data_IF_920143624343
#
_entry.id   IF_920143624343
#
_cell.length_a   1.000
_cell.length_b   1.000
_cell.length_c   1.000
_cell.angle_alpha   90.00
_cell.angle_beta   90.00
_cell.angle_gamma   90.00
#
_symmetry.space_group_name_H-M   'P 1'
#
loop_
_entity.id
_entity.type
_entity.pdbx_description
1 polymer ?
#
# COMPACT_ATOMS: atom_id res chain seq x y z
N UNK A 1 15.77 -26.98 -25.93
CA UNK A 1 15.31 -26.05 -26.75
C UNK A 1 15.51 -25.42 -25.22
N UNK A 2 16.22 -23.56 -25.95
CA UNK A 2 16.00 -22.74 -24.83
C UNK A 2 14.91 -22.25 -24.79
N UNK A 3 14.48 -21.72 -23.50
CA UNK A 3 13.25 -20.75 -23.69
C UNK A 3 13.08 -19.27 -24.51
N UNK A 4 14.22 -18.97 -24.84
CA UNK A 4 14.19 -17.63 -25.43
C UNK A 4 13.61 -17.85 -26.87
N UNK A 5 14.79 -19.37 -27.03
CA UNK A 5 13.84 -20.08 -28.80
C UNK A 5 12.30 -20.03 -28.50
N UNK A 6 11.89 -20.07 -27.50
CA UNK A 6 10.56 -20.77 -27.54
C UNK A 6 9.88 -18.75 -27.52
N UNK A 7 10.12 -17.75 -26.50
CA UNK A 7 9.50 -17.09 -26.37
C UNK A 7 9.70 -15.88 -27.66
N UNK A 8 10.88 -15.95 -28.11
CA UNK A 8 11.26 -15.25 -29.52
C UNK A 8 9.78 -15.15 -30.31
N UNK A 9 9.40 -16.30 -31.13
CA UNK A 9 8.46 -16.96 -31.91
C UNK A 9 7.06 -15.97 -31.86
N UNK A 10 7.39 -15.52 -30.53
CA UNK A 10 5.52 -15.16 -30.42
C UNK A 10 5.65 -13.72 -29.58
N UNK A 11 6.22 -13.06 -30.62
CA UNK A 11 6.73 -11.65 -30.23
C UNK A 11 6.02 -10.91 -31.84
N UNK A 12 5.00 -10.10 -31.48
CA UNK A 12 3.72 -9.82 -32.07
C UNK A 12 2.71 -10.42 -32.09
N UNK A 13 2.47 -11.32 -31.00
CA UNK A 13 1.34 -11.97 -30.88
C UNK A 13 0.91 -11.03 -29.61
N UNK A 14 -1.04 -11.05 -29.69
CA UNK A 14 -1.56 -10.18 -28.69
C UNK A 14 -1.65 -10.65 -27.30
N UNK A 15 -2.00 -9.15 -26.60
CA UNK A 15 -1.88 -9.50 -24.87
C UNK A 15 -3.41 -9.39 -24.38
N UNK A 16 -3.50 -9.91 -23.61
CA UNK A 16 -5.22 -10.07 -23.42
C UNK A 16 -5.11 -10.07 -21.72
N UNK A 17 -5.60 -8.95 -20.46
CA UNK A 17 -5.38 -9.29 -19.40
C UNK A 17 -6.42 -10.49 -18.78
N UNK A 18 -6.32 -11.22 -18.24
CA UNK A 18 -6.62 -12.75 -17.38
C UNK A 18 -7.38 -13.77 -19.01
N UNK A 19 -6.46 -13.68 -19.53
CA UNK A 19 -6.57 -14.87 -20.62
C UNK A 19 -5.90 -15.72 -19.73
N UNK A 20 -6.35 -17.14 -19.61
CA UNK A 20 -6.15 -18.27 -19.17
C UNK A 20 -5.73 -19.48 -20.45
N UNK A 21 -4.04 -19.70 -20.36
CA UNK A 21 -3.37 -19.94 -21.45
C UNK A 21 -3.01 -21.91 -20.94
N UNK A 22 -2.85 -22.93 -21.78
CA UNK A 22 -2.98 -24.12 -21.56
C UNK A 22 -1.51 -24.13 -21.64
N UNK A 23 -1.43 -23.79 -20.84
CA UNK A 23 0.94 -24.04 -21.06
C UNK A 23 1.37 -25.48 -21.55
N UNK A 24 0.34 -26.96 -21.40
CA UNK A 24 0.46 -28.25 -22.12
C UNK A 24 0.66 -28.22 -23.15
N UNK A 25 -0.48 -27.12 -24.02
CA UNK A 25 -0.79 -27.36 -25.20
C UNK A 25 0.77 -26.49 -25.91
N UNK A 26 1.27 -28.19 -26.89
CA UNK A 26 1.97 -27.03 -27.43
C UNK A 26 2.09 -26.18 -28.96
N UNK A 27 0.63 -26.34 -28.94
CA UNK A 27 0.19 -24.84 -30.13
C UNK A 27 -0.11 -23.58 -29.18
N UNK A 28 0.95 -22.57 -29.43
CA UNK A 28 1.28 -21.90 -29.27
C UNK A 28 -0.54 -20.46 -28.54
N UNK A 29 -0.78 -19.93 -27.65
CA UNK A 29 -2.35 -19.35 -28.29
C UNK A 29 -1.58 -18.06 -29.21
N UNK A 30 -2.16 -16.93 -29.63
CA UNK A 30 -2.10 -15.81 -29.83
C UNK A 30 -2.59 -14.76 -29.65
N UNK A 31 -2.51 -14.78 -27.82
CA UNK A 31 -2.81 -14.30 -27.19
C UNK A 31 -2.63 -14.33 -25.73
N UNK A 32 -2.10 -13.48 -24.95
CA UNK A 32 -0.83 -13.93 -24.15
C UNK A 32 -0.81 -13.20 -22.61
N UNK A 33 -0.86 -13.11 -21.38
CA UNK A 33 -0.55 -12.52 -20.56
C UNK A 33 0.82 -12.63 -19.92
N UNK A 34 1.36 -12.08 -18.96
CA UNK A 34 3.05 -11.85 -18.56
C UNK A 34 3.09 -13.11 -18.44
N UNK A 35 2.43 -13.21 -17.08
CA UNK A 35 2.36 -14.50 -17.00
C UNK A 35 2.15 -16.26 -17.13
N UNK A 36 1.35 -16.06 -18.30
CA UNK A 36 0.95 -17.13 -19.35
C UNK A 36 1.85 -17.23 -20.08
N UNK A 37 2.93 -15.88 -20.48
CA UNK A 37 3.99 -16.28 -21.80
C UNK A 37 5.08 -17.05 -20.74
N UNK A 38 5.45 -16.80 -19.86
CA UNK A 38 6.95 -17.18 -18.94
C UNK A 38 6.66 -18.48 -18.96
N UNK A 39 5.54 -18.60 -18.35
CA UNK A 39 4.90 -20.01 -18.11
C UNK A 39 4.97 -21.15 -18.79
N UNK A 40 4.06 -20.55 -20.21
CA UNK A 40 4.14 -21.48 -21.34
C UNK A 40 5.33 -21.69 -22.22
N UNK A 41 5.94 -20.79 -21.88
CA UNK A 41 8.03 -20.70 -22.53
C UNK A 41 8.62 -21.46 -21.29
N UNK A 42 8.61 -21.65 -20.33
CA UNK A 42 9.18 -22.30 -19.40
C UNK A 42 8.83 -23.77 -19.35
N UNK A 43 7.55 -24.17 -19.60
CA UNK A 43 6.96 -25.85 -19.90
C UNK A 43 7.57 -26.12 -21.34
N UNK A 44 6.61 -25.48 -22.28
CA UNK A 44 7.30 -25.77 -23.35
C UNK A 44 9.25 -26.29 -23.88
N UNK A 45 9.54 -25.57 -23.41
CA UNK A 45 11.51 -25.56 -23.25
C UNK A 45 11.71 -26.67 -22.67
N UNK A 46 11.75 -26.58 -21.15
CA UNK A 46 11.85 -27.52 -20.41
C UNK A 46 11.11 -28.44 -19.37
N UNK A 47 10.03 -28.20 -19.63
CA UNK A 47 9.08 -29.38 -19.09
C UNK A 47 8.57 -28.71 -17.35
N UNK A 48 9.04 -27.58 -17.36
CA UNK A 48 8.93 -26.80 -15.80
C UNK A 48 7.66 -26.09 -15.88
N UNK A 49 6.50 -26.76 -14.77
CA UNK A 49 5.65 -25.88 -14.46
C UNK A 49 6.07 -25.20 -12.90
N UNK A 50 6.22 -24.01 -13.61
CA UNK A 50 6.44 -22.68 -12.81
C UNK A 50 5.76 -20.98 -13.11
N UNK A 51 5.46 -20.41 -11.80
CA UNK A 51 4.41 -20.03 -12.07
C UNK A 51 2.70 -19.53 -12.14
N UNK A 52 2.47 -20.84 -11.97
CA UNK A 52 1.16 -21.46 -11.80
C UNK A 52 0.44 -21.49 -10.37
N UNK A 53 -0.74 -21.83 -10.28
CA UNK A 53 -1.33 -21.99 -8.60
C UNK A 53 -0.58 -23.01 -8.14
N UNK A 54 -1.16 -23.65 -6.32
CA UNK A 54 -0.52 -24.49 -6.27
C UNK A 54 -1.27 -25.83 -7.22
N UNK A 55 -2.43 -26.17 -7.61
CA UNK A 55 -2.75 -26.94 -8.08
C UNK A 55 -2.07 -27.88 -9.55
N UNK A 56 -1.13 -26.78 -10.14
CA UNK A 56 -0.42 -27.03 -11.16
C UNK A 56 -1.36 -27.45 -12.10
N UNK A 57 -2.73 -26.52 -12.25
CA UNK A 57 -3.57 -27.01 -13.18
C UNK A 57 -3.03 -25.84 -14.71
N UNK A 58 -3.08 -26.32 -15.81
CA UNK A 58 -3.08 -25.38 -17.08
C UNK A 58 -4.08 -24.21 -16.91
N UNK A 59 -3.14 -23.11 -17.42
CA UNK A 59 -3.91 -21.44 -17.22
C UNK A 59 -3.91 -20.95 -15.90
N UNK A 60 -4.07 -21.25 -15.17
CA UNK A 60 -3.36 -20.74 -13.70
C UNK A 60 -2.06 -20.12 -12.89
N UNK A 61 -1.45 -19.00 -14.44
CA UNK A 61 -0.95 -18.98 -14.70
C UNK A 61 -0.90 -17.14 -13.96
N UNK A 62 -0.19 -16.68 -13.03
CA UNK A 62 0.10 -15.28 -12.79
C UNK A 62 1.14 -14.97 -12.08
N UNK A 63 1.15 -13.09 -11.96
CA UNK A 63 2.34 -12.44 -11.53
C UNK A 63 2.78 -13.31 -10.07
N UNK A 64 1.48 -13.46 -9.35
CA UNK A 64 1.67 -13.58 -7.92
C UNK A 64 1.89 -15.25 -7.34
N UNK A 65 1.54 -16.25 -8.67
CA UNK A 65 2.15 -17.74 -8.54
C UNK A 65 3.44 -17.66 -9.14
N UNK A 66 4.14 -17.06 -9.90
CA UNK A 66 5.50 -16.70 -10.18
C UNK A 66 5.92 -16.17 -8.72
N UNK A 67 5.60 -15.12 -8.22
CA UNK A 67 6.52 -14.82 -7.06
C UNK A 67 6.03 -16.24 -5.74
N UNK A 68 5.57 -16.60 -5.63
CA UNK A 68 5.43 -17.63 -4.83
C UNK A 68 6.37 -18.92 -5.55
N UNK A 69 6.38 -19.27 -6.52
CA UNK A 69 7.32 -20.03 -7.11
C UNK A 69 8.88 -19.66 -6.67
N UNK A 70 9.05 -18.51 -7.32
CA UNK A 70 10.27 -18.01 -6.92
C UNK A 70 10.93 -17.80 -5.67
N UNK A 71 10.24 -17.71 -4.70
CA UNK A 71 10.46 -17.73 -3.27
C UNK A 71 10.60 -18.92 -2.64
N UNK A 72 9.58 -20.28 -2.88
CA UNK A 72 9.38 -21.61 -2.95
C UNK A 72 10.76 -22.26 -3.47
N UNK A 73 10.95 -22.28 -4.74
CA UNK A 73 11.42 -22.95 -5.81
C UNK A 73 12.10 -22.79 -6.53
N UNK A 74 12.34 -21.36 -6.85
CA UNK A 74 13.65 -20.38 -7.73
C UNK A 74 15.26 -20.01 -6.99
N UNK A 75 15.46 -19.74 -7.90
CA UNK A 75 16.98 -19.47 -6.90
C UNK A 75 17.16 -18.00 -7.57
N UNK A 76 16.39 -17.02 -6.32
CA UNK A 76 16.78 -15.25 -6.35
C UNK A 76 18.06 -15.14 -6.56
N UNK A 77 18.15 -14.11 -7.91
CA UNK A 77 19.65 -13.86 -8.20
C UNK A 77 18.87 -11.85 -8.24
N UNK A 78 19.86 -11.26 -7.88
CA UNK A 78 19.95 -9.74 -8.48
C UNK A 78 19.57 -9.40 -9.52
N UNK A 79 18.53 -8.23 -9.56
CA UNK A 79 17.81 -7.82 -10.69
C UNK A 79 19.21 -7.46 -11.79
N UNK A 80 19.79 -6.88 -11.63
CA UNK A 80 21.60 -7.05 -12.34
C UNK A 80 21.62 -7.93 -13.36
N UNK A 81 21.99 -8.87 -12.33
CA UNK A 81 22.40 -10.03 -12.69
C UNK A 81 21.46 -10.95 -13.47
N UNK A 82 20.15 -11.09 -13.14
CA UNK A 82 19.29 -11.51 -13.80
C UNK A 82 18.67 -11.20 -15.29
N UNK A 83 18.82 -9.35 -15.72
CA UNK A 83 18.85 -8.92 -16.95
C UNK A 83 19.83 -8.86 -17.80
N UNK A 84 21.14 -9.74 -17.41
CA UNK A 84 22.18 -9.78 -17.80
C UNK A 84 22.28 -11.62 -18.16
N UNK A 85 21.20 -12.37 -17.33
CA UNK A 85 21.60 -13.98 -17.60
C UNK A 85 20.38 -14.73 -18.90
N UNK A 86 20.43 -15.02 -19.82
CA UNK A 86 19.40 -15.00 -21.05
C UNK A 86 18.60 -16.09 -20.35
N UNK A 87 17.72 -16.22 -19.86
CA UNK A 87 16.52 -17.05 -19.82
C UNK A 87 16.10 -16.71 -18.61
N UNK A 88 16.83 -15.97 -17.36
CA UNK A 88 16.33 -15.77 -16.77
C UNK A 88 15.07 -14.50 -16.12
N UNK A 89 14.43 -14.73 -15.43
CA UNK A 89 13.22 -14.17 -15.40
C UNK A 89 13.56 -13.23 -14.44
N UNK A 90 12.56 -11.61 -14.94
CA UNK A 90 12.42 -10.91 -14.34
C UNK A 90 10.76 -10.58 -13.62
N UNK A 91 11.27 -10.45 -12.12
CA UNK A 91 9.46 -10.09 -12.00
C UNK A 91 9.92 -8.71 -11.43
N UNK A 92 8.22 -8.22 -11.48
CA UNK A 92 8.06 -6.73 -11.10
C UNK A 92 7.08 -7.39 -10.27
N UNK A 93 6.41 -6.82 -8.66
CA UNK A 93 5.34 -6.80 -8.01
C UNK A 93 4.69 -5.54 -7.38
N UNK A 94 3.44 -5.74 -7.11
CA UNK A 94 3.04 -4.36 -6.43
C UNK A 94 3.33 -5.13 -4.50
N UNK A 95 3.87 -4.07 -3.86
CA UNK A 95 4.28 -4.18 -2.03
C UNK A 95 3.06 -4.71 -2.00
N UNK A 96 1.79 -3.80 -1.87
CA UNK A 96 0.76 -3.60 -1.57
C UNK A 96 -0.61 -4.03 -2.45
N UNK A 97 -0.70 -4.28 -3.47
CA UNK A 97 -1.65 -4.68 -4.25
C UNK A 97 -1.82 -6.20 -4.43
N UNK A 98 -2.82 -6.42 -5.31
CA UNK A 98 -3.14 -7.73 -5.77
C UNK A 98 -2.43 -8.92 -6.12
N UNK A 99 -2.22 -10.03 -5.64
CA UNK A 99 -0.95 -10.95 -5.97
C UNK A 99 -0.85 -10.93 -7.06
N UNK A 100 -2.32 -11.06 -8.30
CA UNK A 100 -2.61 -10.79 -9.56
C UNK A 100 -1.69 -9.68 -10.53
N UNK A 101 -1.24 -8.56 -9.38
CA UNK A 101 -0.79 -7.48 -9.99
C UNK A 101 0.82 -7.79 -9.79
N UNK A 102 1.27 -7.14 -10.99
CA UNK A 102 2.49 -7.52 -11.09
C UNK A 102 3.12 -7.93 -12.74
N UNK A 103 4.27 -7.47 -12.91
CA UNK A 103 4.73 -8.11 -14.32
C UNK A 103 5.88 -9.27 -14.22
N UNK A 104 5.59 -9.95 -15.30
CA UNK A 104 7.15 -11.03 -15.44
C UNK A 104 7.52 -11.07 -17.10
N UNK A 105 8.97 -11.43 -17.22
CA UNK A 105 9.08 -10.87 -18.38
C UNK A 105 10.89 -12.18 -18.42
N UNK A 106 11.00 -12.18 -19.62
CA UNK A 106 12.22 -13.38 -19.49
C UNK A 106 13.36 -12.49 -20.41
N UNK A 107 14.11 -12.57 -19.41
CA UNK A 107 15.58 -12.30 -19.67
C UNK A 107 16.19 -12.36 -21.25
N UNK A 108 16.57 -11.48 -22.16
CA UNK A 108 17.44 -11.54 -23.38
C UNK A 108 18.62 -12.03 -22.67
N UNK A 109 19.12 -11.37 -21.77
CA UNK A 109 20.61 -11.15 -21.36
C UNK A 109 21.91 -10.22 -21.87
N UNK A 110 21.02 -9.43 -22.48
CA UNK A 110 21.43 -8.25 -23.54
C UNK A 110 21.06 -6.73 -22.96
N UNK A 111 20.16 -7.11 -21.88
CA UNK A 111 19.18 -5.79 -21.19
C UNK A 111 17.95 -5.63 -22.01
N UNK A 112 17.66 -6.53 -22.41
CA UNK A 112 16.03 -6.66 -23.23
C UNK A 112 15.41 -7.48 -22.36
N UNK A 113 13.97 -7.55 -22.77
CA UNK A 113 13.01 -8.13 -22.10
C UNK A 113 12.27 -8.78 -23.71
N UNK A 114 11.69 -10.12 -23.17
CA UNK A 114 10.69 -10.78 -23.92
C UNK A 114 9.35 -10.78 -22.85
N UNK A 115 8.26 -9.66 -23.22
CA UNK A 115 7.43 -9.55 -22.35
C UNK A 115 6.38 -9.21 -23.08
N UNK A 116 5.10 -10.14 -22.21
CA UNK A 116 3.53 -9.25 -23.13
C UNK A 116 2.91 -7.83 -22.29
N UNK A 117 3.13 -7.07 -23.04
CA UNK A 117 3.48 -5.24 -22.23
C UNK A 117 1.97 -4.80 -22.54
N UNK A 118 1.02 -4.92 -22.40
CA UNK A 118 -0.61 -4.64 -22.33
C UNK A 118 -1.14 -4.89 -23.46
N UNK A 119 -2.21 -4.51 -23.37
CA UNK A 119 -3.30 -4.86 -24.99
C UNK A 119 -2.64 -3.68 -25.66
N UNK A 120 -2.16 -2.79 -26.16
CA UNK A 120 -1.59 -1.89 -27.31
C UNK A 120 -0.66 -2.67 -27.77
N UNK A 121 0.41 -3.06 -26.90
CA UNK A 121 1.24 -3.78 -27.62
C UNK A 121 1.44 -5.05 -28.00
N UNK A 122 0.87 -6.04 -27.29
CA UNK A 122 1.26 -7.37 -27.40
C UNK A 122 2.43 -7.86 -27.03
N UNK A 123 3.18 -9.06 -27.12
CA UNK A 123 4.30 -9.58 -26.85
C UNK A 123 5.58 -9.10 -27.69
N UNK A 124 6.96 -8.07 -27.35
CA UNK A 124 7.65 -7.33 -27.86
C UNK A 124 8.57 -7.71 -27.05
N UNK A 125 9.56 -7.09 -27.90
CA UNK A 125 10.95 -6.48 -27.41
C UNK A 125 11.27 -5.65 -25.83
N UNK A 126 11.64 -5.39 -25.01
CA UNK A 126 11.30 -4.48 -24.02
C UNK A 126 12.69 -4.13 -23.50
N UNK A 127 12.79 -3.18 -23.10
CA UNK A 127 13.96 -2.23 -22.46
C UNK A 127 13.97 -2.84 -21.26
N UNK A 128 14.45 -4.18 -20.57
CA UNK A 128 14.72 -4.26 -19.20
C UNK A 128 15.42 -3.36 -18.36
N UNK A 129 16.40 -2.41 -18.96
CA UNK A 129 17.06 -1.47 -17.96
C UNK A 129 16.41 0.34 -18.48
N UNK A 130 15.44 -0.22 -18.66
CA UNK A 130 14.85 1.23 -19.27
C UNK A 130 14.02 1.90 -17.13
N UNK A 131 13.40 3.17 -17.27
CA UNK A 131 13.17 3.32 -16.16
C UNK A 131 12.04 2.91 -15.56
N UNK A 132 11.75 1.36 -15.89
CA UNK A 132 10.67 0.58 -15.01
C UNK A 132 11.67 -0.32 -14.45
N UNK A 133 11.50 -0.26 -12.78
CA UNK A 133 12.50 -1.05 -12.09
C UNK A 133 11.72 -2.78 -12.38
N UNK A 134 13.09 -3.49 -11.87
CA UNK A 134 12.30 -4.59 -11.36
C UNK A 134 12.74 -4.98 -9.93
N UNK A 135 11.72 -5.91 -9.17
CA UNK A 135 11.71 -5.89 -7.52
C UNK A 135 12.76 -7.50 -7.87
N UNK A 136 12.82 -8.33 -8.62
CA UNK A 136 13.55 -10.11 -8.04
C UNK A 136 13.96 -9.93 -9.59
N UNK A 137 15.11 -11.22 -9.63
CA UNK A 137 15.81 -11.85 -10.92
C UNK A 137 15.48 -13.13 -10.13
N UNK A 138 15.11 -14.18 -11.11
CA UNK A 138 14.74 -15.43 -10.61
C UNK A 138 15.78 -16.58 -12.01
N UNK A 139 16.32 -17.45 -11.17
CA UNK A 139 16.53 -18.33 -12.37
C UNK A 139 16.06 -19.65 -12.09
N UNK A 140 14.99 -20.36 -13.08
CA UNK A 140 14.46 -21.21 -12.68
C UNK A 140 15.41 -22.95 -12.47
N UNK A 141 14.74 -23.66 -11.23
CA UNK A 141 15.60 -24.70 -11.17
C UNK A 141 15.56 -25.55 -11.86
N UNK A 142 16.58 -26.41 -11.83
CA UNK A 142 17.10 -27.08 -12.68
C UNK A 142 17.26 -26.37 -14.66
N UNK A 143 17.47 -25.33 -14.94
CA UNK A 143 17.84 -24.77 -15.85
C UNK A 143 19.54 -24.42 -15.26
N UNK A 144 20.71 -24.58 -16.31
CA UNK A 144 21.55 -23.64 -16.45
C UNK A 144 21.92 -23.11 -16.88
N UNK A 145 22.91 -21.96 -16.31
CA UNK A 145 22.65 -20.27 -16.61
C UNK A 145 24.52 -20.38 -17.06
N UNK A 146 24.93 -19.74 -17.64
CA UNK A 146 26.14 -18.56 -18.01
C UNK A 146 26.30 -17.31 -17.30
N UNK A 147 27.09 -17.45 -15.90
CA UNK A 147 27.21 -16.27 -15.61
C UNK A 147 28.10 -14.98 -15.94
N UNK A 148 27.70 -14.27 -15.41
CA UNK A 148 28.60 -12.78 -15.88
C UNK A 148 28.70 -11.55 -14.43
N UNK A 149 30.03 -10.87 -14.38
CA UNK A 149 30.05 -10.07 -13.26
C UNK A 149 29.81 -8.26 -13.20
N UNK A 150 29.30 -7.75 -12.45
CA UNK A 150 29.00 -6.41 -11.54
C UNK A 150 28.52 -5.14 -12.56
N UNK A 151 27.57 -4.72 -11.37
CA UNK A 151 27.38 -3.22 -10.87
C UNK A 151 26.87 -2.02 -12.05
N UNK A 152 25.50 -1.64 -11.70
CA UNK A 152 25.40 -0.11 -11.12
C UNK A 152 23.68 0.15 -11.61
N UNK A 153 23.58 1.65 -11.16
CA UNK A 153 21.84 2.47 -11.01
C UNK A 153 20.84 2.19 -11.68
N UNK A 154 19.67 2.51 -11.14
CA UNK A 154 18.51 2.20 -12.18
C UNK A 154 18.13 3.84 -11.27
N UNK A 155 16.65 4.74 -12.26
CA UNK A 155 16.49 5.93 -11.89
C UNK A 155 15.03 5.73 -11.41
N UNK A 156 14.45 7.08 -11.13
CA UNK A 156 13.53 7.00 -9.50
C UNK A 156 12.03 6.95 -10.48
N UNK A 157 11.39 5.74 -9.72
CA UNK A 157 10.08 5.43 -10.14
C UNK A 157 8.87 5.62 -8.59
N UNK A 158 7.61 6.39 -8.54
CA UNK A 158 7.00 6.09 -7.42
C UNK A 158 6.24 5.87 -7.25
N UNK A 159 6.23 4.90 -5.97
CA UNK A 159 5.42 3.65 -5.14
C UNK A 159 5.15 4.09 -3.86
N UNK A 160 4.28 3.31 -3.87
CA UNK A 160 4.38 3.10 -1.88
C UNK A 160 5.83 3.00 -1.74
N UNK A 161 6.13 3.31 -0.76
CA UNK A 161 7.63 3.41 0.08
C UNK A 161 7.26 3.09 1.49
N UNK A 162 7.74 2.00 2.84
CA UNK A 162 7.39 2.62 3.70
C UNK A 162 8.22 4.13 4.25
N UNK A 163 7.04 4.75 4.66
CA UNK A 163 7.06 6.52 4.73
C UNK A 163 8.06 7.38 3.36
N UNK A 164 6.75 6.91 2.75
CA UNK A 164 6.46 7.97 1.32
C UNK A 164 6.67 9.61 2.02
N UNK A 165 7.52 10.17 1.62
CA UNK A 165 7.30 11.78 1.09
C UNK A 165 6.80 12.10 0.41
N UNK A 166 6.08 13.43 0.70
CA UNK A 166 5.37 14.49 -0.56
C UNK A 166 6.51 14.74 -1.77
N UNK A 167 5.60 14.36 -2.57
CA UNK A 167 6.10 14.61 -3.96
C UNK A 167 5.60 15.62 -4.88
N UNK A 168 5.59 16.44 -5.66
CA UNK A 168 5.13 17.45 -6.51
C UNK A 168 4.78 16.28 -7.90
N UNK A 169 5.28 15.28 -8.28
CA UNK A 169 4.99 14.25 -9.60
C UNK A 169 3.80 14.09 -8.90
N UNK A 170 3.82 12.76 -7.76
CA UNK A 170 2.93 12.03 -7.27
C UNK A 170 1.88 12.95 -6.72
N UNK A 171 1.71 14.58 -6.58
CA UNK A 171 0.60 15.21 -6.90
C UNK A 171 -0.10 15.83 -8.29
N UNK A 172 0.64 15.62 -9.40
CA UNK A 172 0.39 15.80 -10.25
C UNK A 172 -0.02 14.59 -11.01
N UNK A 173 0.39 13.39 -11.12
CA UNK A 173 -0.13 12.26 -11.22
C UNK A 173 -1.90 11.89 -10.25
N UNK A 174 -1.78 12.17 -9.10
CA UNK A 174 -3.15 11.90 -7.87
C UNK A 174 -4.43 13.49 -8.84
N UNK A 175 -3.55 14.69 -9.39
CA UNK A 175 -4.89 15.53 -10.39
C UNK A 175 -5.25 14.88 -11.77
N UNK A 176 -4.14 14.32 -12.66
CA UNK A 176 -4.25 13.42 -13.01
C UNK A 176 -5.40 12.82 -13.05
N UNK A 177 -5.38 11.72 -12.54
CA UNK A 177 -5.98 10.84 -11.95
C UNK A 177 -7.83 10.99 -11.88
N UNK A 178 -7.80 12.40 -11.00
CA UNK A 178 -9.07 13.27 -10.74
C UNK A 178 -9.48 13.67 -11.94
N UNK A 179 -8.78 14.19 -12.31
CA UNK A 179 -9.01 14.94 -14.00
C UNK A 179 -10.08 13.78 -15.03
N UNK A 180 -8.89 12.48 -14.65
CA UNK A 180 -9.55 11.40 -15.62
C UNK A 180 -10.82 10.72 -15.05
N UNK A 181 -11.66 10.91 -14.20
CA UNK A 181 -12.56 10.45 -13.43
C UNK A 181 -12.10 9.07 -12.41
N UNK A 182 -11.28 9.33 -11.82
CA UNK A 182 -11.01 8.48 -11.35
C UNK A 182 -10.46 8.66 -9.32
N UNK A 183 -10.90 8.37 -8.63
CA UNK A 183 -10.37 9.06 -6.74
C UNK A 183 -9.27 8.45 -6.60
N UNK A 184 -8.52 9.17 -7.01
CA UNK A 184 -6.90 8.68 -5.88
C UNK A 184 -6.86 8.59 -4.46
N UNK A 185 -8.05 9.19 -3.88
CA UNK A 185 -7.54 9.63 -2.48
C UNK A 185 -7.12 11.23 -2.31
N UNK A 186 -6.49 11.48 -1.08
CA UNK A 186 -6.20 13.10 -1.41
C UNK A 186 -4.94 13.05 -2.06
N UNK A 187 -4.93 14.41 -2.63
CA UNK A 187 -3.69 14.76 -3.50
C UNK A 187 -2.59 15.50 -2.83
N UNK A 188 -1.96 14.55 -1.69
CA UNK A 188 -1.50 15.11 -0.99
C UNK A 188 0.55 14.73 -1.32
N UNK A 189 0.36 13.96 -2.39
CA UNK A 189 1.85 14.00 -3.12
C UNK A 189 2.38 12.69 -2.44
N UNK A 190 1.46 11.79 -1.75
CA UNK A 190 1.88 10.57 -1.56
C UNK A 190 1.01 9.49 -1.93
N UNK A 191 2.43 8.29 -2.11
CA UNK A 191 1.85 7.19 -3.02
C UNK A 191 1.20 6.39 -2.19
N UNK A 192 0.35 6.64 -1.79
CA UNK A 192 -0.60 5.58 -0.24
C UNK A 192 -1.83 4.48 -1.49
N UNK A 193 -1.96 3.56 -0.89
CA UNK A 193 -2.85 2.47 -0.99
C UNK A 193 -4.06 2.86 -2.18
N UNK A 194 -4.66 4.08 -1.88
CA UNK A 194 -5.64 4.34 -2.75
C UNK A 194 -5.27 5.05 -3.73
N UNK A 195 -4.16 5.84 -3.87
CA UNK A 195 -3.27 6.05 -4.97
C UNK A 195 -3.05 4.97 -5.61
N UNK A 196 -2.15 4.12 -5.55
CA UNK A 196 -1.64 2.53 -6.01
C UNK A 196 -3.08 2.28 -6.39
N UNK A 197 -3.83 2.03 -5.50
CA UNK A 197 -5.31 1.02 -6.40
C UNK A 197 -6.11 2.07 -7.78
N UNK A 198 -6.13 3.27 -7.67
CA UNK A 198 -6.57 4.14 -8.50
C UNK A 198 -5.99 4.03 -9.62
N UNK A 199 -4.01 3.71 -9.48
CA UNK A 199 -2.81 3.90 -10.56
C UNK A 199 -3.59 2.48 -11.73
N UNK A 200 -3.91 1.44 -11.05
CA UNK A 200 -3.85 0.50 -11.38
C UNK A 200 -5.57 0.28 -11.98
N UNK A 201 -6.52 1.14 -11.88
CA UNK A 201 -7.75 1.11 -12.30
C UNK A 201 -7.81 1.73 -13.39
N UNK A 202 -7.09 2.80 -13.76
CA UNK A 202 -6.26 3.97 -14.41
C UNK A 202 -5.99 3.34 -15.64
N UNK A 203 -4.77 2.26 -15.50
CA UNK A 203 -4.05 1.42 -16.10
C UNK A 203 -5.03 0.37 -17.16
N UNK A 204 -5.92 0.13 -16.35
CA UNK A 204 -6.70 -1.22 -16.52
C UNK A 204 -7.61 -0.52 -17.67
N UNK A 205 -8.16 0.53 -17.76
CA UNK A 205 -8.99 1.73 -18.17
C UNK A 205 -8.32 1.60 -19.87
N UNK A 206 -7.34 2.16 -19.99
CA UNK A 206 -6.14 2.59 -21.19
C UNK A 206 -5.51 1.54 -21.39
N UNK A 207 -6.12 0.07 -21.01
CA UNK A 207 -5.31 -1.15 -21.80
C UNK A 207 -3.91 -0.87 -21.43
N UNK A 208 -3.07 -0.30 -20.36
CA UNK A 208 -2.07 -0.70 -19.84
C UNK A 208 -1.52 -1.65 -19.16
N UNK A 209 -0.08 -1.95 -19.12
CA UNK A 209 0.50 -3.02 -17.81
C UNK A 209 -0.48 -2.44 -16.40
N UNK A 210 -0.85 -2.90 -15.77
CA UNK A 210 -1.82 -3.49 -14.48
C UNK A 210 -0.76 -3.05 -13.80
N UNK A 211 0.06 -2.28 -12.92
CA UNK A 211 1.01 -2.54 -12.05
C UNK A 211 1.00 -1.72 -10.65
N UNK A 212 -0.15 -0.67 -10.89
CA UNK A 212 -0.05 0.06 -9.54
C UNK A 212 0.84 0.99 -9.65
N UNK A 213 1.70 1.24 -10.28
CA UNK A 213 3.24 2.10 -10.74
C UNK A 213 3.11 2.98 -11.76
N UNK A 214 3.07 4.35 -11.45
CA UNK A 214 2.57 5.75 -12.28
C UNK A 214 4.20 5.84 -13.05
N UNK A 215 4.45 4.78 -13.85
CA UNK A 215 5.84 4.41 -14.92
C UNK A 215 5.27 5.71 -15.78
N UNK A 216 6.64 5.69 -16.78
CA UNK A 216 6.72 6.80 -18.18
C UNK A 216 5.00 6.93 -18.63
N UNK A 217 4.56 5.48 -19.04
CA UNK A 217 3.66 5.00 -20.33
C UNK A 217 2.14 5.84 -19.76
N UNK A 218 2.04 5.17 -17.83
CA UNK A 218 1.17 5.69 -17.24
C UNK A 218 0.82 7.26 -17.31
N UNK A 219 1.83 8.39 -16.88
CA UNK A 219 2.22 9.64 -17.29
C UNK A 219 1.90 10.35 -18.54
N UNK A 220 2.54 9.28 -19.69
CA UNK A 220 2.21 9.80 -21.11
C UNK A 220 0.72 9.73 -21.51
N UNK A 221 -0.28 8.65 -20.66
CA UNK A 221 -1.83 8.42 -20.77
C UNK A 221 -2.41 9.41 -19.76
N UNK A 222 -1.71 9.58 -18.68
CA UNK A 222 -2.73 10.81 -18.32
C UNK A 222 -2.17 12.24 -18.80
N UNK A 223 -1.66 12.78 -19.35
CA UNK A 223 -1.58 13.98 -19.99
C UNK A 223 -2.46 13.74 -21.29
N UNK A 224 -2.27 12.44 -22.24
CA UNK A 224 -3.10 12.64 -23.49
C UNK A 224 -4.45 12.98 -23.37
N UNK A 225 -5.34 12.69 -21.85
CA UNK A 225 -6.33 12.52 -21.17
C UNK A 225 -6.83 13.97 -21.09
N UNK A 226 -5.87 14.77 -20.66
CA UNK A 226 -5.79 16.92 -20.30
C UNK A 226 -6.35 17.18 -21.24
N UNK A 227 -5.96 16.76 -22.66
CA UNK A 227 -5.83 17.40 -24.22
C UNK A 227 -7.42 16.89 -24.85
N UNK A 228 -8.06 16.50 -24.16
CA UNK A 228 -9.29 15.82 -24.71
C UNK A 228 -10.50 16.63 -23.88
N UNK A 229 -10.35 16.59 -22.88
CA UNK A 229 -11.28 16.98 -21.77
C UNK A 229 -11.06 19.08 -21.80
N UNK A 230 -9.78 19.84 -22.11
CA UNK A 230 -9.66 21.11 -22.37
C UNK A 230 -10.14 21.43 -23.46
N UNK A 231 -11.23 20.81 -24.25
CA UNK A 231 -11.72 21.47 -25.41
C UNK A 231 -13.53 21.50 -25.13
N UNK A 232 -13.79 20.98 -24.00
CA UNK A 232 -14.71 20.79 -23.67
C UNK A 232 -15.56 21.60 -22.55
N UNK A 233 -14.92 22.50 -21.48
CA UNK A 233 -15.66 23.39 -20.35
C UNK A 233 -15.48 24.95 -20.77
N UNK A 234 -16.71 25.88 -21.22
CA UNK A 234 -16.74 26.98 -20.49
C UNK A 234 -17.96 27.60 -19.63
N UNK A 235 -17.38 28.64 -19.19
CA UNK A 235 -18.31 29.01 -18.15
C UNK A 235 -19.20 28.31 -16.72
N UNK A 236 -19.30 29.28 -15.93
CA UNK A 236 -18.87 30.26 -15.01
C UNK A 236 -18.77 30.09 -13.52
N UNK A 237 -18.25 31.61 -13.04
CA UNK A 237 -18.20 32.02 -11.80
C UNK A 237 -19.39 32.97 -11.15
N UNK A 238 -19.51 33.18 -9.72
CA UNK A 238 -18.21 33.39 -8.59
C UNK A 238 -19.26 33.29 -7.47
N UNK A 239 -18.57 33.03 -6.21
CA UNK A 239 -18.79 33.00 -5.24
C UNK A 239 -19.89 33.66 -4.05
N UNK A 240 -20.65 33.43 -3.19
CA UNK A 240 -21.56 33.57 -1.79
C UNK A 240 -21.42 33.05 -0.58
N UNK A 241 -21.10 34.22 -0.01
CA UNK A 241 -21.47 33.95 1.60
C UNK A 241 -21.04 32.73 2.55
N UNK A 242 -19.63 32.99 3.53
CA UNK A 242 -20.05 31.85 4.40
C UNK A 242 -20.40 32.70 5.74
N UNK A 243 -21.47 31.43 6.30
CA UNK A 243 -21.88 31.69 7.51
C UNK A 243 -20.83 31.31 8.46
N UNK A 244 -20.52 31.61 9.62
CA UNK A 244 -19.52 31.31 10.42
C UNK A 244 -19.54 30.59 11.25
N UNK A 245 -19.95 28.80 10.89
CA UNK A 245 -19.91 27.73 11.77
C UNK A 245 -18.36 28.04 12.49
N UNK A 246 -18.16 27.29 14.22
CA UNK A 246 -17.05 27.51 14.77
C UNK A 246 -15.80 26.70 14.14
N UNK A 247 -14.90 27.10 13.75
CA UNK A 247 -14.18 25.97 12.98
C UNK A 247 -13.11 25.59 14.07
N UNK A 248 -11.81 24.41 13.99
CA UNK A 248 -11.13 24.21 14.50
C UNK A 248 -9.75 24.95 14.57
N UNK A 249 -9.02 25.32 15.78
CA UNK A 249 -8.04 26.15 15.81
C UNK A 249 -6.93 25.81 14.81
N UNK A 250 -5.97 26.95 13.95
CA UNK A 250 -5.71 26.88 12.91
C UNK A 250 -4.39 26.65 13.35
N UNK A 251 -3.54 25.93 12.03
CA UNK A 251 -1.89 25.87 11.84
C UNK A 251 -1.36 24.82 12.50
N UNK A 252 -1.74 22.76 12.28
CA UNK A 252 -0.44 21.82 12.25
C UNK A 252 0.18 22.30 11.17
N UNK A 253 1.42 21.91 11.49
CA UNK A 253 2.83 22.16 10.59
C UNK A 253 2.14 21.33 9.27
N UNK A 254 2.43 21.55 7.96
CA UNK A 254 2.04 21.03 6.94
C UNK A 254 3.01 20.09 6.34
N UNK A 255 3.60 19.19 7.30
CA UNK A 255 4.30 18.44 7.17
C UNK A 255 4.29 16.95 7.53
N UNK A 256 5.34 15.54 6.90
CA UNK A 256 4.68 14.61 7.40
C UNK A 256 5.97 14.00 8.27
N UNK A 257 7.04 14.71 8.04
CA UNK A 257 8.41 14.43 9.04
C UNK A 257 8.26 14.23 10.14
N UNK A 258 8.56 13.08 10.60
CA UNK A 258 8.54 12.60 12.19
C UNK A 258 9.66 13.56 13.22
N UNK A 259 11.01 14.31 12.77
CA UNK A 259 11.51 15.33 13.04
C UNK A 259 10.90 16.98 13.07
N UNK A 260 9.84 17.04 12.12
CA UNK A 260 9.58 18.35 12.61
C UNK A 260 8.20 18.01 13.41
N UNK A 261 7.57 17.13 13.28
CA UNK A 261 6.17 17.09 13.72
C UNK A 261 6.74 16.76 15.25
N UNK A 262 7.34 15.98 15.57
CA UNK A 262 7.87 15.40 17.29
C UNK A 262 7.64 16.21 18.61
N UNK A 263 7.44 17.59 18.17
CA UNK A 263 7.96 18.54 19.11
C UNK A 263 6.03 19.43 19.31
N UNK A 264 5.60 18.95 18.08
CA UNK A 264 4.01 19.50 17.93
C UNK A 264 3.30 18.86 18.73
N UNK A 265 3.49 17.16 18.39
CA UNK A 265 2.78 16.16 18.85
C UNK A 265 3.36 16.22 20.66
N UNK A 266 3.83 16.42 21.22
CA UNK A 266 4.41 16.39 22.80
C UNK A 266 3.30 18.39 23.37
N UNK A 267 3.61 18.98 22.21
CA UNK A 267 3.31 20.25 22.28
C UNK A 267 1.51 20.17 22.81
N UNK A 268 0.94 19.52 21.88
CA UNK A 268 -0.38 19.20 21.61
C UNK A 268 -0.91 18.55 23.31
N UNK A 269 -0.59 17.45 22.90
CA UNK A 269 -0.95 16.21 23.62
C UNK A 269 -0.49 16.99 25.39
N UNK A 270 0.44 17.46 25.66
CA UNK A 270 0.64 17.99 26.98
C UNK A 270 -0.21 19.18 27.58
N UNK A 271 -1.14 20.05 26.08
CA UNK A 271 -2.13 20.90 26.21
C UNK A 271 -3.52 20.46 26.37
N UNK A 272 -3.58 18.84 26.20
CA UNK A 272 -4.96 18.39 25.76
C UNK A 272 -6.18 18.67 27.15
N UNK A 273 -7.32 19.47 26.66
CA UNK A 273 -8.26 19.59 27.13
C UNK A 273 -9.44 18.56 26.57
N UNK A 274 -10.12 17.92 27.36
CA UNK A 274 -11.11 17.47 26.92
C UNK A 274 -12.85 18.46 26.35
N UNK A 275 -12.92 18.36 25.23
CA UNK A 275 -13.99 19.58 25.04
C UNK A 275 -15.41 19.01 26.44
N UNK A 276 -16.18 19.97 26.60
CA UNK A 276 -17.24 20.09 27.49
C UNK A 276 -18.31 19.35 26.64
N UNK A 277 -19.11 18.29 27.37
CA UNK A 277 -20.18 17.19 26.90
C UNK A 277 -19.38 16.17 26.65
N UNK A 278 -17.98 15.88 25.67
CA UNK A 278 -17.74 14.73 25.47
C UNK A 278 -17.02 13.91 26.70
N UNK A 279 -17.24 14.19 27.81
CA UNK A 279 -17.19 12.92 28.81
C UNK A 279 -17.31 11.74 28.76
N UNK A 280 -18.75 11.53 28.43
CA UNK A 280 -19.39 10.50 28.43
C UNK A 280 -18.43 9.30 27.33
N UNK A 281 -18.85 10.24 25.87
CA UNK A 281 -18.00 9.10 24.86
C UNK A 281 -16.40 8.70 25.38
N UNK A 282 -15.33 9.70 25.71
CA UNK A 282 -14.77 9.90 25.73
C UNK A 282 -14.13 8.45 26.92
N UNK A 283 -15.34 8.04 27.99
CA UNK A 283 -15.09 7.41 29.20
C UNK A 283 -15.35 5.85 28.37
N UNK A 284 -16.38 5.82 26.99
CA UNK A 284 -16.96 4.52 26.79
C UNK A 284 -15.59 4.21 25.95
N UNK A 285 -15.10 5.49 25.03
CA UNK A 285 -14.22 5.01 24.35
C UNK A 285 -13.15 4.22 24.93
N UNK A 286 -12.56 4.92 26.17
CA UNK A 286 -11.53 4.04 26.63
C UNK A 286 -11.76 2.84 28.00
N UNK A 287 -12.81 3.09 27.63
CA UNK A 287 -13.36 1.53 28.66
C UNK A 287 -13.28 0.38 27.41
N UNK A 288 -13.61 0.79 26.36
CA UNK A 288 -13.67 -0.39 25.27
C UNK A 288 -12.11 -0.38 24.51
N UNK A 289 -11.43 0.55 24.74
CA UNK A 289 -9.88 0.41 24.57
C UNK A 289 -9.39 -0.69 25.99
N UNK A 290 -9.94 -0.43 26.79
CA UNK A 290 -9.16 -0.88 28.24
C UNK A 290 -9.48 -2.76 27.73
N UNK A 291 -10.96 -2.60 27.30
CA UNK A 291 -11.34 -4.49 26.98
C UNK A 291 -10.17 -5.18 26.31
N UNK A 292 -9.41 -4.36 25.58
CA UNK A 292 -8.16 -5.17 24.58
C UNK A 292 -7.00 -5.15 25.18
N UNK A 293 -6.44 -4.96 26.39
CA UNK A 293 -5.67 -4.39 27.32
C UNK A 293 -4.41 -5.99 27.08
N UNK A 294 -5.13 -6.79 27.78
CA UNK A 294 -4.58 -8.48 28.06
C UNK A 294 -3.78 -8.97 26.21
N UNK A 295 -4.75 -9.03 25.26
CA UNK A 295 -4.41 -9.63 24.06
C UNK A 295 -3.40 -8.26 23.74
N UNK A 296 -3.65 -7.19 23.62
CA UNK A 296 -3.06 -5.87 23.04
C UNK A 296 -1.64 -6.74 23.62
N UNK A 297 -1.24 -6.73 24.99
CA UNK A 297 0.35 -7.31 25.59
C UNK A 297 0.74 -8.44 25.15
N UNK A 298 -0.25 -9.13 24.69
CA UNK A 298 0.10 -10.67 24.04
C UNK A 298 0.57 -10.16 23.12
N UNK A 299 0.41 -9.78 22.06
CA UNK A 299 0.98 -9.23 20.61
C UNK A 299 1.84 -8.32 20.87
N UNK A 300 1.78 -7.28 21.37
CA UNK A 300 2.72 -6.56 21.88
C UNK A 300 4.44 -6.50 22.40
N UNK A 301 4.34 -8.29 22.75
CA UNK A 301 5.54 -8.86 23.47
C UNK A 301 5.70 -9.61 22.12
N UNK A 302 5.05 -10.40 21.12
CA UNK A 302 5.28 -10.59 19.88
C UNK A 302 6.08 -9.57 18.48
N UNK A 303 5.61 -8.20 19.01
CA UNK A 303 6.70 -7.57 18.31
C UNK A 303 7.43 -6.71 19.00
N UNK A 304 8.47 -7.14 19.24
CA UNK A 304 9.55 -6.73 20.13
C UNK A 304 9.16 -6.05 21.28
N UNK A 305 8.17 -5.95 22.31
CA UNK A 305 7.80 -5.28 23.48
C UNK A 305 7.26 -3.91 23.29
N UNK A 306 6.09 -4.10 21.93
CA UNK A 306 5.22 -3.00 21.71
C UNK A 306 4.42 -2.69 22.87
N UNK A 307 4.19 -1.37 23.29
CA UNK A 307 3.66 -1.52 24.39
C UNK A 307 2.25 -1.62 24.30
N UNK A 308 1.15 -2.22 25.11
CA UNK A 308 -0.33 -2.30 24.89
C UNK A 308 -1.36 -1.45 24.22
N UNK A 309 -0.82 0.07 24.68
CA UNK A 309 -1.53 0.87 24.35
C UNK A 309 -1.23 1.35 23.67
N UNK A 310 -0.67 1.26 22.23
CA UNK A 310 -0.43 1.83 21.25
C UNK A 310 -0.72 0.60 19.97
N UNK A 311 -0.64 -0.76 20.23
CA UNK A 311 -1.44 -1.64 19.98
C UNK A 311 -3.27 -1.87 19.86
N UNK A 312 -3.45 -1.47 21.50
CA UNK A 312 -4.86 -1.14 21.22
C UNK A 312 -5.59 0.30 20.36
N UNK A 313 -4.76 1.26 20.58
CA UNK A 313 -5.30 2.72 19.95
C UNK A 313 -5.23 1.80 18.37
N UNK A 314 -4.15 1.23 17.93
CA UNK A 314 -4.19 1.09 16.61
C UNK A 314 -5.72 -0.05 15.83
N UNK A 315 -6.10 -1.33 17.21
CA UNK A 315 -6.98 -1.67 16.78
C UNK A 315 -8.43 -0.56 17.26
N UNK A 316 -8.31 0.39 17.79
CA UNK A 316 -9.86 1.35 18.01
C UNK A 316 -9.51 2.24 16.69
N UNK A 317 -8.40 2.93 16.01
CA UNK A 317 -8.69 3.17 14.95
C UNK A 317 -9.22 2.82 13.57
N UNK A 318 -8.85 0.93 13.54
CA UNK A 318 -9.04 0.12 12.65
C UNK A 318 -10.31 -0.52 12.28
N UNK A 319 -10.78 -0.87 13.67
CA UNK A 319 -11.54 -1.58 13.57
C UNK A 319 -12.21 -1.24 15.11
N UNK A 320 -12.16 -0.19 15.78
CA UNK A 320 -13.42 -0.28 16.78
C UNK A 320 -13.14 -1.06 17.99
N UNK A 321 -12.08 -1.56 18.04
CA UNK A 321 -11.62 -3.01 19.04
C UNK A 321 -12.34 -3.62 18.50
N UNK A 322 -12.94 -3.98 17.50
CA UNK A 322 -13.25 -5.84 17.57
C UNK A 322 -12.97 -6.81 17.40
N UNK A 323 -12.55 -6.96 18.68
CA UNK A 323 -11.18 -8.47 19.02
C UNK A 323 -11.95 -10.03 18.11
N UNK A 324 -13.12 -9.98 17.38
CA UNK A 324 -13.60 -11.00 16.62
C UNK A 324 -13.76 -10.55 15.23
N UNK A 325 -12.86 -9.82 14.91
CA UNK A 325 -12.62 -9.19 13.51
C UNK A 325 -11.18 -9.03 13.39
N UNK A 326 -10.64 -9.35 11.78
CA UNK A 326 -9.11 -9.25 11.35
C UNK A 326 -8.67 -7.55 11.68
N UNK A 327 -7.48 -7.58 12.55
CA UNK A 327 -7.27 -6.02 12.83
C UNK A 327 -6.80 -5.25 11.41
N UNK A 328 -6.64 -6.04 10.17
CA UNK A 328 -6.53 -5.41 9.23
C UNK A 328 -7.34 -4.78 8.40
N UNK A 329 -8.23 -5.28 8.13
CA UNK A 329 -9.65 -4.30 7.35
C UNK A 329 -10.83 -4.54 8.13
N UNK A 330 -11.11 -5.60 9.46
CA UNK A 330 -12.73 -5.74 9.71
C UNK A 330 -12.91 -6.71 9.26
N UNK A 331 -12.20 -7.81 8.36
CA UNK A 331 -13.22 -8.98 8.08
C UNK A 331 -13.09 -9.94 9.12
N UNK A 332 -14.44 -11.26 8.71
CA UNK A 332 -14.24 -12.08 10.10
C UNK A 332 -12.83 -12.96 10.14
N UNK A 333 -12.43 -13.63 11.65
CA UNK A 333 -11.31 -14.46 11.78
C UNK A 333 -11.77 -15.67 10.98
N UNK A 334 -12.72 -15.70 10.79
CA UNK A 334 -13.26 -17.43 10.33
C UNK A 334 -12.95 -17.56 8.98
N UNK A 335 -11.76 -16.56 8.36
CA UNK A 335 -11.45 -17.12 6.98
C UNK A 335 -10.25 -15.53 6.86
N UNK A 336 -9.38 -16.21 5.48
CA UNK A 336 -8.87 -15.08 5.13
C UNK A 336 -9.34 -13.61 4.70
N UNK A 337 -8.62 -12.92 5.43
CA UNK A 337 -8.85 -11.08 4.43
C UNK A 337 -9.47 -11.25 3.24
N UNK A 338 -11.20 -10.84 2.59
CA UNK A 338 -11.03 -10.64 1.19
C UNK A 338 -10.97 -8.79 1.02
N UNK A 339 -11.38 -8.25 1.87
CA UNK A 339 -11.10 -6.89 1.44
C UNK A 339 -9.54 -6.97 1.95
N UNK A 340 -9.06 -5.58 1.14
CA UNK A 340 -7.58 -4.71 1.18
C UNK A 340 -7.18 -4.99 2.65
N UNK A 341 -5.82 -5.08 3.07
CA UNK A 341 -5.03 -6.79 2.39
C UNK A 341 -5.27 -7.59 2.12
N UNK A 342 -6.02 -8.64 1.48
CA UNK A 342 -6.39 -9.48 0.85
C UNK A 342 -5.34 -10.88 1.37
N UNK A 343 -6.26 -11.86 1.23
CA UNK A 343 -4.99 -13.20 2.29
C UNK A 343 -4.35 -13.32 3.31
N UNK A 344 -4.68 -12.25 4.36
CA UNK A 344 -3.99 -12.06 5.35
C UNK A 344 -4.77 -12.78 6.49
N UNK A 345 -4.28 -13.36 8.01
CA UNK A 345 -2.65 -13.24 8.11
C UNK A 345 -1.82 -14.35 7.27
N UNK A 346 -0.51 -14.24 7.06
CA UNK A 346 0.07 -14.96 6.35
C UNK A 346 0.37 -16.30 6.38
N UNK A 347 1.02 -16.79 8.01
CA UNK A 347 0.62 -17.86 8.13
C UNK A 347 -0.68 -17.96 9.15
N UNK A 348 -0.33 -19.66 9.61
CA UNK A 348 -1.41 -20.07 10.24
C UNK A 348 -2.76 -20.73 9.17
N UNK A 349 -3.76 -20.89 9.39
CA UNK A 349 -5.04 -21.86 9.51
C UNK A 349 -6.29 -20.92 10.22
N UNK A 350 -7.36 -20.50 9.40
CA UNK A 350 -8.92 -20.46 10.04
C UNK A 350 -8.81 -21.27 10.68
N UNK A 351 -9.97 -20.79 11.72
CA UNK A 351 -10.24 -19.65 12.31
C UNK A 351 -9.02 -18.97 12.92
N UNK A 352 -8.97 -17.88 12.72
CA UNK A 352 -7.01 -17.43 13.43
C UNK A 352 -7.90 -16.57 14.67
N UNK A 353 -7.05 -16.64 15.42
CA UNK A 353 -7.22 -15.52 16.65
C UNK A 353 -6.91 -14.03 16.07
N UNK A 354 -7.67 -13.25 17.60
CA UNK A 354 -7.55 -11.95 17.17
C UNK A 354 -5.60 -11.64 17.21
N UNK A 355 -5.43 -11.89 18.15
CA UNK A 355 -3.37 -12.29 18.18
C UNK A 355 -2.65 -12.17 17.18
N UNK A 356 -2.80 -13.55 16.51
CA UNK A 356 -2.43 -14.19 15.30
C UNK A 356 -2.22 -12.77 13.97
N UNK A 357 -3.89 -12.50 13.60
CA UNK A 357 -4.17 -11.10 12.89
C UNK A 357 -3.71 -10.15 13.30
N UNK A 358 -3.72 -9.68 14.82
CA UNK A 358 -3.19 -8.36 15.07
C UNK A 358 -1.27 -8.49 14.90
N UNK A 359 -0.99 -9.74 15.19
CA UNK A 359 0.65 -9.67 14.60
C UNK A 359 1.12 -9.62 13.23
N UNK A 360 0.32 -10.28 12.60
CA UNK A 360 0.55 -10.15 11.15
C UNK A 360 0.07 -8.20 10.49
N UNK A 361 -0.90 -7.83 10.72
CA UNK A 361 -1.20 -6.26 10.33
C UNK A 361 -0.20 -5.63 10.93
N UNK A 362 0.33 -5.50 11.98
CA UNK A 362 1.36 -4.81 12.94
C UNK A 362 2.36 -4.58 12.39
N UNK A 363 2.54 -6.07 11.71
CA UNK A 363 4.38 -6.11 10.77
C UNK A 363 3.89 -5.38 9.63
N UNK A 364 2.91 -5.79 9.27
CA UNK A 364 2.78 -4.74 8.10
C UNK A 364 2.76 -3.33 8.11
N UNK A 365 2.28 -2.78 9.36
CA UNK A 365 2.14 -1.33 9.40
C UNK A 365 3.39 -0.90 10.16
N UNK A 366 5.00 -1.57 10.29
CA UNK A 366 5.99 -1.16 10.69
C UNK A 366 6.25 -1.35 11.91
N UNK A 367 5.62 -2.21 13.07
CA UNK A 367 5.45 -1.71 14.63
C UNK A 367 6.44 -3.26 14.80
N UNK A 368 7.06 -3.83 14.15
CA UNK A 368 7.61 -4.69 14.33
C UNK A 368 9.50 -4.21 13.99
N UNK A 369 9.63 -3.19 13.87
CA UNK A 369 11.20 -2.93 13.78
C UNK A 369 12.17 -3.09 14.36
N UNK A 370 13.17 -3.46 14.67
CA UNK A 370 14.16 -3.23 15.54
C UNK A 370 14.65 -2.06 15.94
N UNK A 371 14.46 -2.06 18.11
CA UNK A 371 14.53 -1.20 18.76
C UNK A 371 13.60 -0.11 18.40
N UNK A 372 12.20 -0.51 18.51
CA UNK A 372 11.38 0.61 18.26
C UNK A 372 10.97 1.51 19.19
N UNK A 373 10.73 3.02 18.45
CA UNK A 373 10.97 4.50 19.42
C UNK A 373 9.34 4.36 19.79
N UNK A 374 9.33 3.60 20.71
CA UNK A 374 7.87 4.16 21.50
C UNK A 374 7.44 5.52 22.25
N UNK A 375 8.34 6.37 21.97
CA UNK A 375 7.88 8.04 22.89
C UNK A 375 6.59 8.57 22.04
N UNK A 376 5.99 9.46 23.22
CA UNK A 376 4.22 9.87 22.68
C UNK A 376 4.52 10.34 21.39
N UNK A 377 5.48 11.25 20.90
CA UNK A 377 5.44 11.62 19.85
C UNK A 377 5.34 10.72 18.18
N UNK A 378 6.32 9.63 19.05
CA UNK A 378 6.14 8.76 18.18
C UNK A 378 5.29 7.54 17.74
N UNK A 379 4.47 7.61 18.65
CA UNK A 379 2.91 6.60 19.13
C UNK A 379 2.24 7.43 18.42
N UNK A 380 1.94 8.73 18.60
CA UNK A 380 1.08 9.88 17.86
C UNK A 380 1.31 9.79 16.35
N UNK A 381 2.47 10.11 16.00
CA UNK A 381 2.39 9.77 14.28
C UNK A 381 2.89 8.72 13.89
N UNK A 382 2.39 7.96 14.19
CA UNK A 382 2.31 6.47 13.27
C UNK A 382 0.57 6.15 13.90
N UNK A 383 -0.01 6.59 14.49
CA UNK A 383 -1.62 6.96 14.87
C UNK A 383 -1.67 7.79 13.81
N UNK A 384 -1.20 8.90 13.34
CA UNK A 384 -1.32 10.14 12.59
C UNK A 384 -1.47 9.08 11.45
N UNK A 385 -0.89 8.74 10.63
CA UNK A 385 -0.30 8.03 9.65
C UNK A 385 -1.70 6.72 9.13
N UNK A 386 -2.03 6.12 9.89
CA UNK A 386 -2.84 5.28 9.50
C UNK A 386 -4.33 6.05 9.37
N UNK A 387 -4.93 6.99 9.77
CA UNK A 387 -5.68 7.96 9.00
C UNK A 387 -5.07 8.80 7.97
N UNK A 388 -3.77 8.91 7.88
CA UNK A 388 -3.48 9.66 6.69
C UNK A 388 -2.90 11.45 7.46
N UNK A 389 -2.46 11.71 6.52
CA UNK A 389 -1.43 13.53 7.20
C UNK A 389 -2.89 14.63 6.59
N UNK A 390 -3.74 14.07 5.36
CA UNK A 390 -4.27 14.68 4.71
C UNK A 390 -4.86 16.02 5.14
N UNK A 391 -5.57 16.36 6.62
CA UNK A 391 -6.32 17.12 7.44
C UNK A 391 -5.02 18.44 7.15
N UNK A 392 -3.96 18.03 7.88
CA UNK A 392 -2.86 19.02 7.87
C UNK A 392 -2.64 20.43 6.83
N UNK A 393 -3.15 19.63 5.71
CA UNK A 393 -2.98 20.44 4.27
C UNK A 393 -4.44 21.68 4.54
N UNK A 394 -5.68 21.54 4.90
CA UNK A 394 -6.31 22.20 5.55
C UNK A 394 -6.14 22.75 6.83
N UNK A 395 -5.09 22.83 7.02
CA UNK A 395 -4.94 23.63 8.80
C UNK A 395 -5.37 23.12 9.75
N UNK A 396 -6.18 21.55 9.88
CA UNK A 396 -7.03 20.83 10.72
C UNK A 396 -6.08 20.01 11.22
N UNK A 397 -6.05 19.33 12.92
CA UNK A 397 -5.38 18.72 13.19
C UNK A 397 -6.28 17.19 12.74
N UNK A 398 -5.53 16.33 12.82
CA UNK A 398 -5.97 14.61 12.45
C UNK A 398 -7.34 14.53 13.45
N UNK A 399 -8.67 14.44 12.78
CA UNK A 399 -9.92 13.90 13.67
C UNK A 399 -9.82 12.88 14.32
N UNK A 400 -8.97 12.23 13.79
CA UNK A 400 -8.74 10.27 14.12
C UNK A 400 -8.07 10.74 15.61
N UNK A 401 -7.04 11.59 15.66
CA UNK A 401 -6.46 11.93 16.78
C UNK A 401 -7.10 12.74 17.82
N UNK A 402 -7.53 13.77 17.42
CA UNK A 402 -7.54 15.09 18.08
C UNK A 402 -9.19 15.25 18.69
N UNK A 403 -10.76 14.89 17.51
CA UNK A 403 -11.66 14.85 18.35
C UNK A 403 -12.13 14.80 19.55
N UNK A 404 -12.74 15.66 20.17
CA UNK A 404 -13.06 15.43 21.72
C UNK A 404 -12.18 16.33 22.24
N UNK A 405 -11.52 16.98 21.81
CA UNK A 405 -10.65 18.02 22.90
C UNK A 405 -10.51 19.04 22.42
N UNK A 406 -10.52 20.03 22.76
CA UNK A 406 -10.35 21.62 22.21
C UNK A 406 -9.35 21.66 20.96
N UNK A 407 -8.35 20.65 20.53
CA UNK A 407 -7.60 20.51 19.20
C UNK A 407 -8.53 20.71 17.80
N UNK A 408 -9.71 20.18 18.48
CA UNK A 408 -10.76 19.69 17.27
C UNK A 408 -12.00 19.84 17.42
N UNK A 409 -12.41 20.82 16.09
CA UNK A 409 -14.02 21.04 16.18
C UNK A 409 -14.59 20.78 15.14
N UNK A 410 -14.24 20.90 13.69
CA UNK A 410 -14.79 20.80 12.31
C UNK A 410 -13.78 20.24 11.32
N UNK A 411 -13.46 19.57 10.12
CA UNK A 411 -13.08 19.39 9.00
C UNK A 411 -13.19 18.17 9.12
N UNK A 412 -13.25 17.39 8.01
CA UNK A 412 -13.09 15.82 8.34
C UNK A 412 -13.27 15.58 6.66
N UNK A 413 -12.50 14.38 6.39
CA UNK A 413 -12.88 13.63 4.93
C UNK A 413 -13.93 12.86 5.19
N UNK A 414 -14.97 13.00 4.29
CA UNK A 414 -15.67 12.01 4.32
C UNK A 414 -16.01 11.42 2.39
N UNK A 415 -16.88 10.41 2.12
CA UNK A 415 -16.97 10.03 0.62
C UNK A 415 -16.98 11.15 -0.68
N UNK A 416 -17.36 12.12 -0.53
CA UNK A 416 -17.22 12.99 -1.40
C UNK A 416 -15.75 13.95 -1.51
N UNK A 417 -14.76 13.14 -0.30
CA UNK A 417 -13.54 14.79 -0.37
C UNK A 417 -13.92 15.14 0.84
N UNK A 418 -12.90 16.27 0.90
CA UNK A 418 -12.39 16.92 2.22
C UNK A 418 -13.94 17.98 2.17
N UNK A 419 -14.50 18.00 3.33
CA UNK A 419 -15.60 18.62 4.11
C UNK A 419 -15.06 19.27 5.40
N UNK A 420 -14.61 21.20 5.20
CA UNK A 420 -14.52 21.97 6.23
C UNK A 420 -15.52 21.65 7.27
N UNK A 421 -17.04 21.51 7.25
CA UNK A 421 -17.82 21.76 8.23
C UNK A 421 -18.08 20.31 8.73
N UNK A 422 -17.70 19.38 8.22
CA UNK A 422 -17.47 17.86 8.99
C UNK A 422 -17.39 17.91 10.32
N UNK A 423 -18.48 17.01 10.68
CA UNK A 423 -17.24 16.96 12.66
C UNK A 423 -17.60 15.83 12.90
N UNK A 424 -16.45 14.93 13.04
CA UNK A 424 -16.44 13.28 13.14
C UNK A 424 -17.12 12.88 15.01
N UNK A 425 -17.67 12.11 14.73
CA UNK A 425 -18.33 11.63 15.89
C UNK A 425 -17.23 10.50 16.51
N UNK A 426 -16.31 9.88 16.00
CA UNK A 426 -15.79 9.62 17.02
C UNK A 426 -14.67 10.25 17.51
N UNK A 427 -14.37 9.39 19.06
CA UNK A 427 -13.07 10.73 19.79
C UNK A 427 -11.74 9.88 18.99
N UNK A 428 -11.24 10.67 19.67
CA UNK A 428 -9.52 10.70 18.47
C UNK A 428 -8.61 9.89 19.53
N UNK A 429 -7.88 9.41 18.96
CA UNK A 429 -6.68 8.32 19.93
C UNK A 429 -6.06 9.17 20.67
N UNK A 430 -5.71 10.23 20.21
CA UNK A 430 -4.50 11.09 21.72
C UNK A 430 -5.33 11.36 22.71
N UNK A 431 -6.80 11.48 22.45
CA UNK A 431 -7.70 11.85 24.03
C UNK A 431 -7.96 10.52 24.48
N UNK A 432 -7.88 9.13 24.25
CA UNK A 432 -8.20 7.89 24.35
C UNK A 432 -6.85 7.77 25.14
N UNK A 433 -5.57 8.19 24.93
CA UNK A 433 -4.63 8.32 25.42
C UNK A 433 -4.28 8.91 26.64
N UNK A 434 -4.84 9.95 26.70
CA UNK A 434 -4.68 11.11 27.66
C UNK A 434 -6.12 10.71 28.85
N UNK A 435 -6.58 9.95 28.49
CA UNK A 435 -7.53 9.68 29.29
C UNK A 435 -7.20 8.63 30.19
N UNK A 436 -6.70 7.45 29.55
CA UNK A 436 -5.88 6.48 30.02
C UNK A 436 -4.62 6.64 30.76
N UNK A 437 -3.84 7.52 30.70
CA UNK A 437 -2.82 8.24 31.43
C UNK A 437 -3.30 9.04 32.47
N UNK A 438 -4.50 9.23 32.89
CA UNK A 438 -5.55 10.23 33.48
C UNK A 438 -6.06 8.81 34.49
N UNK A 439 -6.39 8.22 34.32
CA UNK A 439 -6.92 7.00 35.00
C UNK A 439 -5.77 6.02 35.59
N UNK A 440 -4.38 5.95 35.31
CA UNK A 440 -3.20 5.86 35.95
C UNK A 440 -3.03 4.41 34.97
N UNK A 441 -3.95 4.15 33.66
CA UNK A 441 -3.60 2.47 33.25
C UNK A 441 -2.57 2.68 32.57
N UNK A 442 -1.88 3.80 31.75
CA UNK A 442 -0.71 3.88 31.21
C UNK A 442 0.26 4.81 31.89
N UNK A 443 1.53 4.82 31.96
CA UNK A 443 2.63 5.88 32.74
C UNK A 443 2.25 7.19 32.16
N UNK A 444 2.52 8.22 32.67
CA UNK A 444 3.13 9.42 32.13
C UNK A 444 4.46 9.35 31.30
N UNK A 445 3.97 10.48 30.06
CA UNK A 445 5.27 10.02 29.17
C UNK A 445 6.18 11.34 29.85
N UNK A 446 7.41 11.30 30.67
CA UNK A 446 8.40 11.99 31.19
C UNK A 446 9.05 12.94 29.74
N UNK A 447 9.28 14.05 30.51
CA UNK A 447 10.36 14.32 31.32
C UNK A 447 10.68 14.08 33.05
N UNK A 448 9.32 15.33 33.51
CA UNK A 448 8.82 15.59 34.64
C UNK A 448 7.12 15.18 34.92
N UNK A 449 6.46 14.61 34.18
CA UNK A 449 5.76 15.04 33.27
C UNK A 449 4.35 15.12 33.15
N UNK A 450 4.25 15.68 34.53
CA UNK A 450 2.32 15.67 34.76
C UNK A 450 1.68 16.35 35.77
N UNK A 451 2.85 17.07 36.64
CA UNK A 451 3.69 17.74 37.70
C UNK A 451 3.16 18.12 38.70
N UNK A 452 1.09 18.14 38.97
CA UNK A 452 0.67 18.36 39.83
C UNK A 452 -1.03 18.24 39.62
N UNK A 453 -1.26 17.68 39.05
CA UNK A 453 -2.93 17.20 38.45
C UNK A 453 -3.83 15.99 38.53
#
# INVERSE_FOLDING_TARGET
MDILLVAERLIGDDHIPGSHVNYRSPVPANRWTSADLASWSAYQAYGLVFGCDPSGAPGTASPGAWRHDAQDRGVMVGVDEAIRTPGAILLRFSPEGPPEFGHVAISRGDGRTIEAAGQRRGVILGDAMGRRRWDAGVLLPTVAYASRDATRQHGAVLRVEPFPQPSPDVREIQLALMAAGFDPGPIDGLFGRRTEATVAAFQASKGLIVDGEAGPETRAALAAGRDEEAAGAGAASPAESASERPQSPSAPARTTDFQELRAEYRALFSSLVPAPGRHAAIQEATDRVLRSREPAERVGAQLGGAPWHAVALVAELQNGSHLDLHLHNGDPLTGRTVTAPRGRPLAGQPPFTWEESAVDALKLLGFAAPAPDWSLSRILHRLEALGGFGSRQHGVFAPHLWCGCQHYVSGAYGPDGWDPGAVSDRIGAAVILDALVRRGEVPPFSPEARRLL
#
